data_IF_450990096917
#
_entry.id   IF_450990096917
#
_cell.length_a   1.000
_cell.length_b   1.000
_cell.length_c   1.000
_cell.angle_alpha   90.00
_cell.angle_beta   90.00
_cell.angle_gamma   90.00
#
_symmetry.space_group_name_H-M   'P 1'
#
loop_
_entity.id
_entity.type
_entity.pdbx_description
1 polymer ?
#
# COMPACT_ATOMS: atom_id res chain seq x y z
N UNK A 1 -13.10 -10.35 29.13
CA UNK A 1 -13.29 -10.01 27.52
C UNK A 1 -14.87 -9.62 27.25
N UNK A 2 -15.34 -8.82 28.49
CA UNK A 2 -16.83 -8.75 28.26
C UNK A 2 -16.96 -7.07 27.40
N UNK A 3 -15.92 -6.58 27.40
CA UNK A 3 -16.21 -5.28 26.15
C UNK A 3 -16.35 -4.76 25.08
N UNK A 4 -15.94 -5.82 24.35
CA UNK A 4 -16.40 -5.27 22.74
C UNK A 4 -18.02 -5.09 22.79
N UNK A 5 -18.55 -6.09 23.27
CA UNK A 5 -20.23 -6.73 22.86
C UNK A 5 -20.64 -5.34 23.14
N UNK A 6 -20.52 -4.71 24.09
CA UNK A 6 -20.90 -3.01 24.57
C UNK A 6 -20.65 -1.95 24.43
N UNK A 7 -20.05 -2.07 22.99
CA UNK A 7 -19.22 -0.53 22.64
C UNK A 7 -20.24 0.04 21.91
N UNK A 8 -20.63 1.04 21.59
CA UNK A 8 -20.78 1.78 20.60
C UNK A 8 -20.30 1.97 19.08
N UNK A 9 -21.01 1.87 18.03
CA UNK A 9 -20.01 1.22 16.82
C UNK A 9 -19.40 2.45 16.15
N UNK A 10 -19.82 3.88 16.50
CA UNK A 10 -19.21 4.76 16.00
C UNK A 10 -17.44 5.08 16.96
N UNK A 11 -17.26 4.42 17.90
CA UNK A 11 -16.45 3.99 18.89
C UNK A 11 -15.58 3.59 18.57
N UNK A 12 -15.95 2.44 17.34
CA UNK A 12 -14.51 1.43 16.78
C UNK A 12 -14.05 2.12 15.37
N UNK A 13 -12.71 1.95 15.72
CA UNK A 13 -11.72 2.32 14.27
C UNK A 13 -11.64 1.03 14.04
N UNK A 14 -11.55 1.09 12.34
CA UNK A 14 -10.96 -0.14 11.40
C UNK A 14 -10.52 0.27 10.70
N UNK A 15 -8.94 -0.33 10.72
CA UNK A 15 -7.99 0.45 9.80
C UNK A 15 -7.19 -1.37 9.46
N UNK A 16 -7.01 -1.11 8.05
CA UNK A 16 -6.08 -2.51 7.66
C UNK A 16 -4.33 -1.73 7.00
N UNK A 17 -3.56 -2.01 7.51
CA UNK A 17 -1.98 -1.40 6.84
C UNK A 17 -2.15 -1.67 5.29
N UNK A 18 -2.68 -2.77 5.00
CA UNK A 18 -2.43 -3.00 3.85
C UNK A 18 -2.94 -2.06 2.52
N UNK A 19 -3.56 -1.41 3.21
CA UNK A 19 -4.65 -0.57 2.18
C UNK A 19 -3.94 1.47 2.41
N UNK A 20 -3.11 1.29 3.01
CA UNK A 20 -2.06 2.56 3.46
C UNK A 20 -1.64 3.17 2.08
N UNK A 21 -1.62 2.20 0.94
CA UNK A 21 -0.62 2.73 -0.17
C UNK A 21 -1.87 4.13 -1.14
N UNK A 22 -2.83 3.50 -1.08
CA UNK A 22 -3.66 4.99 -1.57
C UNK A 22 -3.62 5.88 -1.67
N UNK A 23 -3.88 6.57 -3.37
CA UNK A 23 -3.36 8.35 -3.49
C UNK A 23 -4.14 9.35 -2.25
N UNK A 24 -4.89 8.63 -1.37
CA UNK A 24 -5.60 9.85 -1.19
C UNK A 24 -5.46 9.63 0.67
N UNK A 25 -4.28 8.99 0.75
CA UNK A 25 -4.55 9.03 2.65
C UNK A 25 -2.93 9.58 3.26
N UNK A 26 -2.17 10.38 2.55
CA UNK A 26 -1.45 11.73 2.76
C UNK A 26 -1.35 12.34 1.84
N UNK A 27 -1.29 13.94 3.10
CA UNK A 27 -1.69 15.13 2.92
C UNK A 27 -0.50 16.06 3.93
N UNK A 28 -0.25 17.09 3.24
CA UNK A 28 0.31 18.16 4.12
C UNK A 28 -0.41 18.60 5.50
N UNK A 29 -1.49 18.52 5.44
CA UNK A 29 -2.51 18.55 6.61
C UNK A 29 -2.54 16.99 7.66
N UNK A 30 -2.52 16.06 6.76
CA UNK A 30 -2.41 14.85 7.76
C UNK A 30 -0.84 14.58 8.20
N UNK A 31 0.04 15.09 7.51
CA UNK A 31 1.46 15.00 8.01
C UNK A 31 1.53 16.07 9.47
N UNK A 32 1.19 17.20 8.94
CA UNK A 32 0.87 18.21 10.55
C UNK A 32 0.10 17.27 11.40
N UNK A 33 -0.90 16.98 11.13
CA UNK A 33 -1.70 16.20 12.55
C UNK A 33 -1.10 15.10 13.20
N UNK A 34 -0.33 14.62 12.28
CA UNK A 34 0.97 13.64 12.46
C UNK A 34 1.92 13.65 13.55
N UNK A 35 2.69 14.77 13.70
CA UNK A 35 3.74 15.35 14.04
C UNK A 35 3.24 16.27 15.15
N UNK A 36 1.79 17.24 15.54
CA UNK A 36 1.32 17.74 16.41
C UNK A 36 0.88 16.53 17.73
N UNK A 37 0.75 15.14 16.93
CA UNK A 37 0.75 14.23 17.84
C UNK A 37 2.11 13.58 18.72
N UNK A 38 2.96 13.30 17.60
CA UNK A 38 4.56 13.30 18.25
C UNK A 38 4.27 14.46 19.46
N UNK A 39 4.36 15.62 18.88
CA UNK A 39 4.72 16.62 19.91
C UNK A 39 4.56 16.23 21.18
N UNK A 40 2.96 16.32 20.83
CA UNK A 40 2.32 16.00 22.28
C UNK A 40 2.42 14.85 23.29
N UNK A 41 2.96 13.73 22.73
CA UNK A 41 3.22 13.08 23.30
C UNK A 41 4.99 13.23 23.61
N UNK A 42 5.65 13.71 23.13
CA UNK A 42 7.06 14.42 23.39
C UNK A 42 7.95 13.15 22.86
N UNK A 43 7.51 12.69 22.00
CA UNK A 43 8.06 11.89 20.97
C UNK A 43 9.36 12.23 19.84
N UNK A 44 10.48 12.13 19.87
CA UNK A 44 11.28 13.16 19.05
C UNK A 44 11.60 11.63 17.89
N UNK A 45 11.33 12.21 16.65
CA UNK A 45 12.21 11.19 15.78
C UNK A 45 12.66 12.73 14.94
N UNK A 46 14.36 12.37 14.95
CA UNK A 46 15.15 13.08 14.09
C UNK A 46 14.87 13.10 12.25
N UNK A 47 14.10 12.22 12.20
CA UNK A 47 14.38 12.33 10.89
C UNK A 47 13.42 13.15 9.84
N UNK A 48 12.00 13.32 11.05
CA UNK A 48 11.01 13.77 10.31
C UNK A 48 11.32 15.62 10.75
N UNK A 49 12.55 15.96 11.79
CA UNK A 49 12.24 16.83 12.07
C UNK A 49 13.11 17.87 10.90
N UNK A 50 14.33 17.21 9.99
CA UNK A 50 14.79 17.57 8.77
C UNK A 50 14.40 17.75 7.76
N UNK A 51 12.94 16.60 7.41
CA UNK A 51 11.89 16.77 6.21
C UNK A 51 11.12 17.95 6.47
N UNK A 52 11.29 18.54 7.88
CA UNK A 52 10.24 19.51 7.83
C UNK A 52 11.01 20.68 7.64
N UNK A 53 12.10 20.76 8.10
CA UNK A 53 13.30 22.20 8.29
C UNK A 53 13.68 23.08 6.95
N UNK A 54 13.04 22.66 6.09
CA UNK A 54 13.07 22.72 4.71
C UNK A 54 12.49 23.89 4.32
N UNK A 55 11.93 24.73 5.00
CA UNK A 55 10.39 25.84 5.28
C UNK A 55 10.08 26.54 3.67
N UNK A 56 11.15 26.01 2.81
CA UNK A 56 10.83 26.78 1.64
C UNK A 56 10.89 26.26 0.03
N UNK A 57 10.85 25.09 0.36
CA UNK A 57 10.33 23.93 -0.59
C UNK A 57 9.08 24.20 -1.66
N UNK A 58 8.71 23.76 -2.66
CA UNK A 58 7.43 23.67 -3.18
C UNK A 58 6.76 22.61 -2.54
N UNK A 59 7.32 21.26 -2.43
CA UNK A 59 6.46 20.04 -1.75
C UNK A 59 7.62 20.06 -0.97
N UNK A 60 7.09 18.33 0.17
CA UNK A 60 7.19 18.02 1.14
C UNK A 60 8.19 16.25 0.40
N UNK A 61 9.49 16.29 0.51
CA UNK A 61 10.09 15.04 0.32
C UNK A 61 10.00 13.99 1.36
N UNK A 62 9.03 13.11 1.39
CA UNK A 62 8.58 11.51 2.18
C UNK A 62 8.54 10.40 1.54
N UNK A 63 9.90 9.60 2.06
CA UNK A 63 10.22 8.38 1.48
C UNK A 63 8.85 7.15 1.99
N UNK A 64 8.53 6.47 1.07
CA UNK A 64 7.46 5.53 0.95
C UNK A 64 7.02 4.79 1.97
N UNK A 65 7.69 4.56 3.38
CA UNK A 65 7.91 3.89 4.54
C UNK A 65 7.26 5.50 5.09
N UNK A 66 7.95 6.13 5.32
CA UNK A 66 7.68 7.73 5.83
C UNK A 66 6.20 7.91 5.89
N UNK A 67 5.54 7.80 4.61
CA UNK A 67 4.35 8.00 4.39
C UNK A 67 3.31 7.22 5.04
N UNK A 68 3.86 5.70 4.56
CA UNK A 68 2.55 4.56 5.80
C UNK A 68 3.34 5.19 7.27
N UNK A 69 4.36 5.51 7.42
CA UNK A 69 4.20 5.88 8.78
C UNK A 69 3.45 7.16 9.49
N UNK A 70 3.83 8.42 8.94
CA UNK A 70 2.98 9.04 8.97
C UNK A 70 1.15 9.12 8.57
N UNK A 71 0.84 8.63 7.46
CA UNK A 71 -0.59 8.04 7.72
C UNK A 71 -1.14 7.56 9.45
N UNK A 72 -0.33 6.44 9.41
CA UNK A 72 -0.64 5.98 10.47
C UNK A 72 -1.22 6.99 11.84
N UNK A 73 -0.17 7.17 12.12
CA UNK A 73 -0.03 8.61 13.15
C UNK A 73 -1.25 9.26 12.75
N UNK A 74 -1.46 9.95 12.10
CA UNK A 74 -2.58 10.99 11.61
C UNK A 74 -3.80 10.31 11.97
N UNK A 75 -3.85 8.89 11.62
CA UNK A 75 -5.23 8.43 11.92
C UNK A 75 -5.03 8.08 13.37
N UNK A 76 -4.31 7.95 14.20
CA UNK A 76 -4.11 7.43 15.25
C UNK A 76 -4.69 9.01 16.60
N UNK A 77 -4.51 9.78 15.71
CA UNK A 77 -4.51 11.46 16.35
C UNK A 77 -5.51 11.89 16.47
N UNK A 78 -6.40 10.96 15.77
CA UNK A 78 -7.89 11.69 15.36
C UNK A 78 -8.98 10.53 16.13
N UNK A 79 -8.44 9.97 16.53
CA UNK A 79 -9.17 8.74 17.79
C UNK A 79 -9.42 9.26 18.89
N UNK A 80 -10.48 9.24 19.33
CA UNK A 80 -10.99 10.13 20.51
C UNK A 80 -10.99 9.10 21.70
N UNK A 81 -10.96 9.41 22.91
CA UNK A 81 -10.64 9.01 24.05
C UNK A 81 -11.83 7.54 24.50
N UNK A 82 -11.67 6.28 25.24
CA UNK A 82 -13.05 5.89 24.91
C UNK A 82 -13.13 4.60 23.81
N UNK A 83 -12.47 5.01 22.66
CA UNK A 83 -12.32 4.15 21.41
C UNK A 83 -12.02 2.93 21.59
N UNK A 84 -12.03 1.66 20.20
CA UNK A 84 -11.33 0.53 19.60
C UNK A 84 -11.21 1.18 18.94
N UNK A 85 -9.55 0.87 18.59
CA UNK A 85 -8.80 0.50 17.47
C UNK A 85 -8.74 -0.53 16.97
N UNK A 86 -9.16 -1.10 15.91
CA UNK A 86 -9.08 -2.87 15.35
C UNK A 86 -8.19 -2.46 14.26
N UNK A 87 -6.53 -3.11 14.50
CA UNK A 87 -5.76 -2.35 13.01
C UNK A 87 -5.69 -3.87 12.43
N UNK A 88 -5.80 -4.55 11.58
CA UNK A 88 -5.46 -5.23 10.32
C UNK A 88 -4.18 -5.56 9.94
N UNK A 89 -3.13 -6.25 10.24
CA UNK A 89 -1.99 -6.09 9.63
C UNK A 89 -1.38 -4.36 9.51
N UNK A 90 -1.64 -3.71 10.57
CA UNK A 90 -1.38 -2.23 10.87
C UNK A 90 -0.30 -1.87 10.05
N UNK A 91 0.91 -2.93 10.31
CA UNK A 91 2.19 -2.55 9.71
C UNK A 91 2.98 -3.26 8.52
N UNK A 92 1.84 -3.56 7.66
CA UNK A 92 2.30 -4.79 6.95
C UNK A 92 3.19 -3.52 5.76
N UNK A 93 2.83 -2.31 5.79
CA UNK A 93 3.75 -1.58 4.95
C UNK A 93 4.68 -0.86 5.20
N UNK A 94 5.80 -1.23 6.63
CA UNK A 94 6.54 -0.67 7.61
C UNK A 94 7.50 -1.62 7.50
N UNK A 95 8.69 -1.21 7.67
CA UNK A 95 10.39 -1.61 8.34
C UNK A 95 9.83 -2.04 10.17
N UNK A 96 10.60 -2.95 10.58
CA UNK A 96 10.53 -2.86 11.92
C UNK A 96 10.65 -1.90 12.90
N UNK A 97 11.64 -0.78 12.62
CA UNK A 97 12.16 0.00 13.08
C UNK A 97 10.83 1.10 13.17
N UNK A 98 10.29 1.55 11.68
CA UNK A 98 9.05 1.99 11.82
C UNK A 98 7.55 1.54 12.42
N UNK A 99 7.23 0.35 12.50
CA UNK A 99 7.01 -0.54 13.43
C UNK A 99 6.64 -0.14 14.59
N UNK A 100 8.25 -0.39 15.00
CA UNK A 100 8.45 -0.13 16.67
C UNK A 100 8.24 1.97 17.27
N UNK A 101 8.29 2.27 16.09
CA UNK A 101 8.04 3.99 16.31
C UNK A 101 6.47 4.02 16.60
N UNK A 102 5.48 3.27 15.51
CA UNK A 102 3.73 3.24 15.77
C UNK A 102 3.51 3.05 17.01
N UNK A 103 4.52 1.54 17.66
CA UNK A 103 3.70 1.50 18.87
C UNK A 103 4.30 2.11 20.01
N UNK A 104 5.46 2.78 19.65
CA UNK A 104 6.09 3.60 21.09
C UNK A 104 4.63 4.44 21.32
N UNK A 105 4.26 4.92 19.79
CA UNK A 105 2.95 6.15 19.96
C UNK A 105 2.12 5.14 20.81
N UNK A 106 1.24 4.40 20.08
CA UNK A 106 0.07 3.84 20.34
C UNK A 106 0.35 3.21 22.45
N UNK A 107 1.72 3.12 23.17
CA UNK A 107 1.52 2.82 24.03
C UNK A 107 1.44 4.22 25.30
N UNK A 108 1.72 5.24 24.33
CA UNK A 108 1.81 6.82 24.97
C UNK A 108 0.27 7.26 24.85
N UNK A 109 -0.91 6.39 24.10
CA UNK A 109 -1.98 6.86 23.54
C UNK A 109 -2.65 6.47 25.03
N UNK A 110 -3.88 7.57 25.82
CA UNK A 110 -4.42 7.05 27.03
C UNK A 110 -5.78 6.92 26.03
N UNK A 111 -6.41 5.73 27.34
CA UNK A 111 -8.16 5.87 26.83
C UNK A 111 -8.23 5.34 25.80
N UNK A 112 -7.47 4.60 24.89
CA UNK A 112 -7.67 3.76 23.49
C UNK A 112 -7.65 2.24 23.94
N UNK A 113 -8.45 1.43 23.40
CA UNK A 113 -7.95 0.12 23.45
C UNK A 113 -7.55 -0.32 22.00
N UNK A 114 -6.13 -0.84 22.28
CA UNK A 114 -5.36 -1.15 20.60
C UNK A 114 -5.96 -2.83 20.32
N UNK A 115 -6.49 -3.15 19.07
CA UNK A 115 -6.77 -4.86 19.19
C UNK A 115 -6.10 -4.77 18.03
N UNK A 116 -4.91 -5.33 17.61
CA UNK A 116 -4.22 -5.40 16.20
C UNK A 116 -3.95 -6.77 15.55
N UNK A 117 -4.09 -7.18 14.57
CA UNK A 117 -3.75 -8.44 13.63
C UNK A 117 -2.37 -8.49 13.25
N UNK A 118 -1.82 -9.39 13.04
CA UNK A 118 -0.61 -9.53 12.75
C UNK A 118 -0.20 -10.75 12.32
N UNK A 119 0.60 -11.42 11.38
CA UNK A 119 1.41 -11.71 10.72
C UNK A 119 1.82 -12.97 12.16
N UNK A 120 1.95 -14.14 12.00
CA UNK A 120 2.66 -15.45 13.27
C UNK A 120 4.35 -14.51 13.43
N UNK A 121 4.85 -14.20 12.28
CA UNK A 121 6.15 -14.15 11.94
C UNK A 121 6.76 -12.59 12.55
N UNK A 122 5.54 -11.50 12.41
CA UNK A 122 6.15 -10.70 12.90
C UNK A 122 5.95 -10.72 14.39
N UNK A 123 7.38 -10.17 15.25
CA UNK A 123 7.63 -10.92 16.41
C UNK A 123 7.84 -9.65 17.02
N UNK A 124 7.11 -9.08 18.17
CA UNK A 124 7.86 -7.76 18.50
C UNK A 124 7.98 -7.89 20.05
N UNK A 125 8.77 -7.82 20.61
CA UNK A 125 9.36 -8.42 22.11
C UNK A 125 8.79 -7.47 23.35
N UNK A 126 7.42 -7.25 23.47
CA UNK A 126 7.09 -5.88 23.89
C UNK A 126 5.67 -6.98 25.11
N UNK A 127 5.57 -6.39 26.18
CA UNK A 127 4.32 -7.28 26.86
C UNK A 127 3.15 -6.40 26.15
N UNK A 128 2.53 -7.75 25.55
CA UNK A 128 1.24 -7.39 24.85
C UNK A 128 0.33 -8.58 25.19
N UNK A 129 -0.93 -8.31 25.31
CA UNK A 129 -1.80 -9.78 25.36
C UNK A 129 -2.08 -10.87 24.14
N UNK A 130 -1.24 -11.65 23.91
CA UNK A 130 -1.39 -12.52 22.95
C UNK A 130 -2.81 -13.23 23.09
N UNK A 131 -3.06 -13.35 22.03
CA UNK A 131 -4.21 -14.33 21.59
C UNK A 131 -4.01 -15.11 20.17
N UNK A 132 -3.51 -16.43 20.60
CA UNK A 132 -3.21 -17.10 19.50
C UNK A 132 -4.65 -17.82 18.51
N UNK A 133 -4.86 -17.56 17.27
CA UNK A 133 -6.22 -17.91 16.56
C UNK A 133 -5.53 -19.11 15.78
N UNK A 134 -5.52 -20.57 16.52
CA UNK A 134 -5.35 -21.51 15.93
C UNK A 134 -6.89 -21.84 14.81
N UNK A 135 -6.40 -21.67 13.82
CA UNK A 135 -7.58 -22.36 12.84
C UNK A 135 -7.66 -24.16 12.97
N UNK A 136 -8.82 -24.38 13.81
CA UNK A 136 -8.33 -26.03 13.99
C UNK A 136 -9.37 -26.72 13.40
N UNK A 137 -10.03 -26.09 12.44
CA UNK A 137 -10.62 -26.71 10.89
C UNK A 137 -10.02 -25.86 9.82
N UNK A 138 -9.30 -26.52 8.58
CA UNK A 138 -9.20 -25.94 7.39
C UNK A 138 -10.75 -25.61 7.05
N UNK A 139 -11.22 -24.56 7.09
CA UNK A 139 -12.51 -24.01 6.70
C UNK A 139 -12.29 -24.35 5.76
N UNK A 140 -13.38 -25.42 4.50
CA UNK A 140 -13.29 -25.48 2.95
C UNK A 140 -13.63 -23.54 2.36
N UNK A 141 -12.16 -23.57 2.16
CA UNK A 141 -11.85 -22.22 1.22
C UNK A 141 -12.36 -21.64 0.65
N UNK A 142 -13.80 -22.07 0.12
CA UNK A 142 -14.92 -21.74 -0.57
C UNK A 142 -15.66 -20.92 0.02
N UNK A 143 -15.90 -20.06 1.59
CA UNK A 143 -16.34 -19.25 1.85
C UNK A 143 -15.76 -18.07 1.29
N UNK A 144 -16.78 -17.51 0.27
CA UNK A 144 -16.72 -16.37 -0.13
C UNK A 144 -16.41 -15.33 1.20
N UNK A 145 -15.18 -14.80 0.85
CA UNK A 145 -15.28 -13.29 2.08
C UNK A 145 -16.52 -12.47 2.27
N UNK A 146 -16.94 -13.08 3.07
CA UNK A 146 -18.38 -12.54 3.33
C UNK A 146 -18.36 -10.84 3.80
N UNK A 147 -16.99 -10.74 4.44
CA UNK A 147 -16.46 -9.65 4.76
C UNK A 147 -15.90 -8.65 3.52
N UNK A 148 -16.32 -7.58 3.24
CA UNK A 148 -16.02 -6.61 1.75
C UNK A 148 -14.94 -5.53 3.00
N UNK A 149 -13.41 -5.91 2.65
CA UNK A 149 -12.62 -5.44 3.27
C UNK A 149 -12.61 -3.78 3.07
N UNK A 150 -12.61 -3.43 1.53
CA UNK A 150 -12.52 -2.40 1.12
C UNK A 150 -13.87 -1.10 1.51
N UNK A 151 -15.31 -1.92 1.86
CA UNK A 151 -16.22 -1.13 2.07
C UNK A 151 -16.21 -1.37 3.84
N UNK A 152 -15.68 -1.89 4.33
CA UNK A 152 -15.93 -1.44 5.77
C UNK A 152 -14.55 -1.08 6.35
N UNK A 153 -13.29 -1.64 6.16
CA UNK A 153 -12.16 -0.38 6.17
C UNK A 153 -11.66 0.48 5.87
N UNK A 154 -12.19 0.59 4.33
CA UNK A 154 -11.34 1.89 3.51
C UNK A 154 -12.64 2.78 3.96
N UNK A 155 -13.75 2.41 3.91
CA UNK A 155 -14.68 3.70 3.81
C UNK A 155 -15.25 4.77 4.92
N UNK A 156 -15.31 3.56 6.46
CA UNK A 156 -15.63 4.06 7.35
C UNK A 156 -14.24 5.04 8.16
N UNK A 157 -13.61 4.71 7.64
CA UNK A 157 -11.82 5.63 7.85
C UNK A 157 -12.03 6.71 7.16
N UNK A 158 -12.09 6.20 5.90
CA UNK A 158 -11.99 7.66 5.21
C UNK A 158 -12.88 8.43 5.60
N UNK A 159 -14.65 8.14 5.76
CA UNK A 159 -15.24 8.88 6.31
C UNK A 159 -14.67 10.17 7.18
N UNK A 160 -14.66 8.50 8.50
CA UNK A 160 -13.94 9.36 9.87
C UNK A 160 -12.89 10.93 9.15
N UNK A 161 -12.11 10.39 9.04
CA UNK A 161 -10.91 10.85 8.60
C UNK A 161 -11.25 12.06 8.35
N UNK A 162 -12.44 12.27 6.79
CA UNK A 162 -12.38 13.27 5.89
C UNK A 162 -13.10 14.33 6.93
N UNK A 163 -13.97 13.45 7.92
CA UNK A 163 -14.82 14.87 9.02
C UNK A 163 -13.70 15.59 9.95
N UNK A 164 -12.34 14.83 10.28
CA UNK A 164 -11.48 15.20 11.07
C UNK A 164 -11.04 16.26 10.44
N UNK A 165 -10.66 16.40 9.11
CA UNK A 165 -9.96 16.78 7.68
C UNK A 165 -10.62 18.70 7.63
N UNK A 166 -11.80 18.88 7.80
CA UNK A 166 -13.16 19.65 7.44
C UNK A 166 -13.13 20.25 8.99
N UNK A 167 -12.75 19.81 10.25
CA UNK A 167 -12.70 20.51 11.34
C UNK A 167 -10.82 21.18 12.35
N UNK A 168 -10.23 20.40 11.07
CA UNK A 168 -8.25 20.98 11.71
C UNK A 168 -8.36 22.20 10.78
N UNK A 169 -8.68 22.74 9.73
CA UNK A 169 -8.67 23.70 9.45
C UNK A 169 -7.65 23.94 8.18
N UNK A 170 -7.80 24.08 6.81
CA UNK A 170 -7.08 23.78 5.43
C UNK A 170 -5.56 24.85 5.98
N UNK A 171 -5.01 23.59 5.33
CA UNK A 171 -3.48 24.56 5.19
C UNK A 171 -3.60 25.76 4.11
N UNK A 172 -2.90 26.47 4.39
CA UNK A 172 -2.84 27.36 3.37
C UNK A 172 -1.87 27.25 2.32
N UNK A 173 -2.29 26.97 0.95
CA UNK A 173 -1.37 26.38 -0.02
C UNK A 173 -0.73 25.26 0.38
N UNK A 174 -1.50 24.05 0.04
CA UNK A 174 -0.83 22.27 0.99
C UNK A 174 0.34 22.07 -0.36
N UNK A 175 1.38 21.63 0.28
CA UNK A 175 2.40 21.32 -0.82
C UNK A 175 2.00 19.87 -1.11
N UNK A 176 2.53 19.42 -2.52
CA UNK A 176 2.75 18.06 -2.86
C UNK A 176 4.02 17.42 -2.29
N UNK A 177 3.09 16.21 -2.35
CA UNK A 177 4.19 15.09 -1.69
C UNK A 177 5.01 14.30 -2.74
N UNK A 178 6.26 14.28 -2.24
CA UNK A 178 7.21 14.06 -3.58
C UNK A 178 8.01 12.85 -2.69
N UNK A 179 8.04 11.76 -3.67
CA UNK A 179 8.89 10.39 -3.19
C UNK A 179 10.16 10.29 -3.74
N UNK A 180 10.76 10.75 -4.83
CA UNK A 180 11.72 10.23 -5.80
C UNK A 180 12.37 11.71 -5.98
N UNK A 181 13.90 11.08 -6.13
CA UNK A 181 14.12 12.03 -6.31
C UNK A 181 14.98 11.49 -7.56
N UNK A 182 15.49 12.28 -9.34
CA UNK A 182 16.03 12.01 -9.94
C UNK A 182 17.75 11.25 -9.80
N UNK A 183 18.22 10.02 -10.43
CA UNK A 183 19.23 9.65 -9.89
C UNK A 183 19.53 9.35 -9.02
N UNK A 184 18.74 9.25 -7.84
CA UNK A 184 18.90 8.59 -6.50
C UNK A 184 19.16 6.76 -6.83
N UNK A 185 19.02 6.85 -5.86
CA UNK A 185 19.06 5.04 -5.37
C UNK A 185 18.00 4.55 -4.71
N UNK A 186 16.83 3.79 -4.87
CA UNK A 186 15.78 3.85 -3.82
C UNK A 186 16.49 2.93 -3.06
N UNK A 187 15.78 2.87 -1.93
CA UNK A 187 15.66 2.41 -0.14
C UNK A 187 14.98 0.96 -0.37
N UNK A 188 14.88 0.61 -1.05
CA UNK A 188 13.99 -0.91 -1.48
C UNK A 188 14.56 -1.78 -2.26
N UNK A 189 14.92 -3.00 -2.39
CA UNK A 189 15.21 -3.76 -3.14
C UNK A 189 14.02 -4.75 -4.17
N UNK A 190 14.12 -5.07 -4.83
CA UNK A 190 13.52 -6.04 -5.64
C UNK A 190 13.19 -7.09 -5.63
N UNK A 191 12.29 -7.58 -5.21
CA UNK A 191 11.90 -8.62 -4.20
C UNK A 191 10.75 -9.14 -5.32
N UNK A 192 9.77 -10.54 -4.56
CA UNK A 192 8.46 -10.86 -4.88
C UNK A 192 7.31 -10.07 -4.98
N UNK A 193 7.27 -9.23 -4.57
CA UNK A 193 6.25 -7.78 -3.57
C UNK A 193 6.42 -6.70 -4.87
N UNK A 194 7.99 -6.34 -5.18
CA UNK A 194 8.32 -5.26 -5.67
C UNK A 194 9.16 -5.84 -7.05
N UNK A 195 8.91 -4.68 -8.25
CA UNK A 195 8.57 -5.13 -9.17
C UNK A 195 9.48 -3.37 -9.87
N UNK A 196 10.82 -3.20 -10.48
CA UNK A 196 11.36 -2.21 -10.93
C UNK A 196 11.04 -2.50 -12.38
N UNK A 197 10.70 -1.18 -13.52
CA UNK A 197 11.14 -1.08 -15.12
C UNK A 197 11.86 -0.03 -15.52
N UNK A 198 12.45 -0.29 -16.18
CA UNK A 198 13.35 1.07 -16.83
C UNK A 198 12.35 0.77 -18.00
N UNK A 199 11.96 2.38 -19.22
CA UNK A 199 11.66 2.44 -20.19
C UNK A 199 12.82 2.40 -21.32
N UNK A 200 13.15 1.66 -21.84
CA UNK A 200 14.20 1.47 -22.72
C UNK A 200 13.74 2.08 -24.60
N UNK A 201 12.57 2.36 -24.58
CA UNK A 201 11.97 2.71 -26.23
C UNK A 201 11.31 4.19 -25.88
N UNK A 202 10.63 4.58 -27.28
CA UNK A 202 10.24 5.83 -27.27
C UNK A 202 8.91 6.04 -27.19
N UNK A 203 8.35 4.78 -26.85
CA UNK A 203 7.18 4.80 -26.89
C UNK A 203 6.65 4.41 -25.05
N UNK A 204 6.87 5.05 -24.22
CA UNK A 204 6.52 4.78 -22.64
C UNK A 204 5.04 3.97 -22.34
N UNK A 205 3.76 5.21 -22.97
CA UNK A 205 2.74 4.49 -22.81
C UNK A 205 2.96 3.25 -23.26
N UNK A 206 2.51 2.77 -24.64
CA UNK A 206 2.74 1.74 -24.80
C UNK A 206 3.64 0.75 -24.04
N UNK A 207 4.58 0.79 -24.10
CA UNK A 207 5.31 -0.08 -23.12
C UNK A 207 4.62 -0.51 -21.72
N UNK A 208 3.89 0.41 -20.98
CA UNK A 208 3.51 0.48 -20.19
C UNK A 208 2.96 -0.57 -19.91
N UNK A 209 1.97 -0.19 -20.62
CA UNK A 209 0.48 -1.12 -21.16
C UNK A 209 0.47 -2.17 -21.01
N UNK A 210 1.33 -2.68 -22.68
CA UNK A 210 1.69 -4.15 -23.29
C UNK A 210 2.18 -5.35 -21.94
N UNK A 211 3.20 -4.32 -21.10
CA UNK A 211 3.67 -5.33 -19.84
C UNK A 211 2.83 -5.50 -18.67
N UNK A 212 2.31 -4.54 -18.33
CA UNK A 212 1.80 -4.14 -16.80
C UNK A 212 1.32 -5.63 -16.97
N UNK A 213 -0.07 -6.02 -17.64
CA UNK A 213 -1.06 -6.84 -17.60
C UNK A 213 -0.48 -8.41 -17.32
N UNK A 214 1.14 -8.78 -17.89
CA UNK A 214 1.71 -10.15 -17.35
C UNK A 214 2.03 -9.98 -16.25
N UNK A 215 2.91 -8.93 -15.67
CA UNK A 215 3.01 -8.59 -14.16
C UNK A 215 1.68 -8.71 -13.30
N UNK A 216 0.67 -8.19 -13.86
CA UNK A 216 -0.69 -8.01 -12.68
C UNK A 216 -1.49 -9.82 -12.65
N UNK A 217 -0.96 -10.24 -13.46
CA UNK A 217 -1.46 -11.68 -13.92
C UNK A 217 -0.70 -12.56 -12.63
N UNK A 218 0.99 -12.55 -13.12
CA UNK A 218 1.60 -12.82 -12.03
C UNK A 218 1.62 -13.15 -10.99
N UNK A 219 1.05 -11.33 -10.35
CA UNK A 219 0.62 -11.41 -8.79
C UNK A 219 0.07 -11.98 -8.20
N UNK A 220 -1.35 -12.06 -8.88
CA UNK A 220 -2.33 -12.39 -8.88
C UNK A 220 -2.30 -14.04 -8.83
N UNK A 221 -1.56 -14.47 -9.34
CA UNK A 221 -1.12 -15.78 -9.52
C UNK A 221 -0.33 -16.30 -8.86
N UNK A 222 0.26 -15.48 -7.78
CA UNK A 222 1.90 -16.01 -6.97
C UNK A 222 0.86 -16.38 -5.89
N UNK A 223 1.58 -17.32 -5.05
CA UNK A 223 1.43 -18.10 -3.34
C UNK A 223 1.12 -17.09 -1.63
N UNK A 224 2.27 -15.44 -2.33
CA UNK A 224 2.39 -14.63 -1.17
C UNK A 224 0.96 -13.70 -1.44
N UNK A 225 0.60 -13.56 -0.47
CA UNK A 225 -0.40 -12.69 0.22
C UNK A 225 0.11 -11.08 0.23
N UNK A 226 -1.01 -10.15 0.32
CA UNK A 226 -1.05 -8.70 0.31
C UNK A 226 -0.78 -8.00 -1.00
N UNK A 227 0.36 -6.86 -1.22
CA UNK A 227 -0.01 -6.26 -2.26
C UNK A 227 1.31 -6.55 -2.91
N UNK A 228 1.19 -6.47 -4.69
CA UNK A 228 2.44 -6.69 -5.01
C UNK A 228 2.81 -5.25 -5.70
N UNK A 229 3.21 -4.31 -6.63
CA UNK A 229 4.00 -3.23 -6.60
C UNK A 229 4.80 -3.12 -7.86
N UNK A 230 4.62 -2.64 -9.27
CA UNK A 230 5.59 -2.49 -10.30
C UNK A 230 5.76 -0.86 -10.23
N UNK A 231 6.78 -0.35 -10.68
CA UNK A 231 7.34 0.89 -10.35
C UNK A 231 7.78 0.95 -11.75
N UNK A 232 7.39 1.39 -13.13
CA UNK A 232 8.24 2.11 -13.85
C UNK A 232 8.92 3.57 -14.02
N UNK A 233 10.10 3.52 -14.53
CA UNK A 233 11.05 4.92 -14.20
C UNK A 233 12.27 4.30 -13.03
N UNK A 234 12.11 2.98 -12.87
CA UNK A 234 13.42 2.45 -12.28
C UNK A 234 13.88 1.69 -12.43
N UNK A 235 15.19 1.84 -12.66
CA UNK A 235 16.39 0.98 -13.56
C UNK A 235 16.32 -0.56 -12.93
N UNK A 236 16.90 -1.53 -13.50
CA UNK A 236 17.11 -2.58 -12.50
C UNK A 236 18.74 -2.76 -11.46
N UNK A 237 18.86 -1.44 -11.23
CA UNK A 237 19.67 -1.33 -10.00
C UNK A 237 19.34 -0.37 -9.25
N UNK A 238 18.06 -0.38 -8.96
CA UNK A 238 17.18 0.74 -7.99
C UNK A 238 17.10 1.95 -8.56
N UNK A 239 18.38 2.70 -9.49
CA UNK A 239 18.12 3.66 -9.88
C UNK A 239 17.14 4.61 -10.59
N UNK A 240 16.73 5.45 -10.01
CA UNK A 240 15.77 6.16 -10.24
C UNK A 240 15.85 6.91 -12.28
N UNK A 241 15.21 6.95 -13.07
CA UNK A 241 15.06 7.47 -13.96
C UNK A 241 13.76 7.96 -14.30
N UNK A 242 12.75 7.75 -14.12
CA UNK A 242 11.26 8.81 -14.37
C UNK A 242 11.19 8.20 -15.85
N UNK A 243 9.88 8.28 -16.30
CA UNK A 243 9.57 8.36 -17.75
C UNK A 243 8.78 9.37 -18.46
N UNK A 244 8.91 10.19 -19.14
CA UNK A 244 7.94 11.20 -19.44
C UNK A 244 6.82 10.27 -19.91
N UNK A 245 5.53 11.73 -19.64
CA UNK A 245 4.47 11.41 -19.81
C UNK A 245 3.57 12.59 -19.71
N UNK A 246 2.70 12.67 -21.01
CA UNK A 246 2.11 13.26 -21.24
C UNK A 246 0.73 13.44 -20.81
N UNK A 247 -0.35 14.52 -20.03
CA UNK A 247 -1.74 14.10 -19.63
C UNK A 247 -2.76 12.97 -20.61
N UNK A 248 -2.24 13.29 -21.83
CA UNK A 248 -3.04 12.31 -22.64
C UNK A 248 -2.24 10.71 -22.46
N UNK A 249 -1.23 10.71 -22.18
CA UNK A 249 -0.48 9.11 -22.17
C UNK A 249 -1.01 8.71 -20.48
N UNK A 250 -1.34 9.28 -19.60
CA UNK A 250 -1.61 8.97 -18.64
C UNK A 250 -2.86 8.73 -17.79
N UNK A 251 -3.51 9.31 -18.75
CA UNK A 251 -5.05 8.87 -19.24
C UNK A 251 -5.47 7.74 -19.87
N UNK A 252 -4.67 7.59 -21.06
CA UNK A 252 -4.28 6.57 -22.17
C UNK A 252 -3.89 5.26 -21.14
N UNK A 253 -3.01 5.08 -20.51
CA UNK A 253 -2.21 4.23 -19.46
C UNK A 253 -3.38 3.95 -18.57
N UNK A 254 -4.18 4.53 -17.84
CA UNK A 254 -5.50 3.96 -17.19
C UNK A 254 -6.43 3.41 -17.69
N UNK A 255 -7.15 4.32 -19.23
CA UNK A 255 -8.25 3.64 -19.55
C UNK A 255 -7.71 1.94 -19.93
N UNK A 256 -7.00 2.10 -20.55
CA UNK A 256 -6.29 0.60 -21.80
C UNK A 256 -6.08 -0.42 -20.48
N UNK A 257 -5.47 -0.17 -19.31
CA UNK A 257 -5.27 -1.50 -18.17
C UNK A 257 -6.06 -1.34 -17.75
N UNK A 258 -7.24 -0.31 -17.33
CA UNK A 258 -8.54 -0.97 -17.12
C UNK A 258 -9.25 -1.94 -17.74
N UNK A 259 -9.53 -1.38 -19.27
CA UNK A 259 -9.87 -2.41 -20.35
C UNK A 259 -9.04 -3.90 -20.27
N UNK A 260 -8.08 -3.44 -20.53
CA UNK A 260 -7.20 -5.22 -20.22
C UNK A 260 -7.63 -6.12 -18.86
N UNK A 261 -7.70 -5.27 -18.03
CA UNK A 261 -7.89 -6.06 -16.82
C UNK A 261 -9.45 -6.45 -16.48
N UNK A 262 -10.57 -5.51 -17.25
CA UNK A 262 -11.80 -6.51 -17.08
C UNK A 262 -11.92 -7.50 -18.35
N UNK A 263 -11.02 -8.06 -19.16
CA UNK A 263 -10.79 -9.21 -19.89
C UNK A 263 -10.36 -10.66 -19.44
N UNK A 264 -9.34 -10.09 -18.31
CA UNK A 264 -8.42 -10.66 -17.31
C UNK A 264 -10.20 -12.11 -17.24
N UNK A 265 -9.19 -13.56 -16.88
CA UNK A 265 -10.26 -14.61 -17.05
C UNK A 265 -9.82 -15.63 -15.95
N UNK A 266 -10.02 -15.65 -14.72
CA UNK A 266 -11.61 -15.05 -14.03
C UNK A 266 -11.34 -13.50 -13.78
N UNK A 267 -13.09 -13.13 -13.96
CA UNK A 267 -13.19 -11.86 -13.88
C UNK A 267 -12.76 -11.33 -13.05
N UNK A 268 -11.91 -10.09 -12.64
CA UNK A 268 -11.36 -9.43 -11.34
C UNK A 268 -11.87 -7.84 -11.55
N UNK A 269 -11.77 -7.76 -9.93
CA UNK A 269 -12.53 -6.38 -9.56
C UNK A 269 -11.42 -4.73 -10.34
N UNK A 270 -11.46 -4.19 -10.97
CA UNK A 270 -10.99 -3.18 -11.32
C UNK A 270 -10.61 -2.13 -10.06
N UNK A 271 -11.31 -2.96 -9.09
CA UNK A 271 -11.20 -1.95 -7.89
C UNK A 271 -9.75 -2.44 -6.96
N UNK A 272 -8.96 -3.35 -7.42
CA UNK A 272 -8.23 -4.24 -6.77
C UNK A 272 -6.25 -3.87 -7.89
N UNK A 273 -6.85 -2.84 -8.65
CA UNK A 273 -5.52 -2.09 -9.34
C UNK A 273 -5.61 -0.80 -9.21
N UNK A 274 -4.28 0.03 -8.56
CA UNK A 274 -4.14 1.10 -8.09
C UNK A 274 -3.00 1.84 -9.01
N UNK A 275 -3.21 2.61 -10.04
CA UNK A 275 -2.20 3.38 -10.87
C UNK A 275 -2.10 4.88 -10.22
N UNK A 276 -0.36 5.01 -9.62
CA UNK A 276 -0.57 6.16 -9.32
C UNK A 276 0.84 6.63 -10.63
N UNK A 277 0.76 8.12 -10.40
CA UNK A 277 2.03 8.78 -11.17
C UNK A 277 2.48 9.76 -10.19
N UNK A 278 3.76 9.53 -9.61
CA UNK A 278 4.74 9.82 -8.57
C UNK A 278 5.37 11.65 -9.51
N UNK A 279 5.44 12.35 -8.58
CA UNK A 279 6.14 13.40 -8.99
C UNK A 279 7.83 12.38 -8.69
N UNK A 280 9.04 13.67 -9.50
CA UNK A 280 10.16 13.15 -9.06
C UNK A 280 10.51 14.69 -9.18
N UNK A 281 11.60 15.23 -8.22
CA UNK A 281 12.52 15.98 -8.14
C UNK A 281 13.70 16.04 -8.70
N UNK A 282 14.47 16.83 -9.47
CA UNK A 282 16.00 17.21 -10.10
C UNK A 282 17.03 17.37 -8.71
N UNK A 283 18.18 17.73 -9.08
CA UNK A 283 19.25 17.55 -8.41
C UNK A 283 19.07 19.26 -7.87
N UNK A 284 18.29 19.94 -8.43
CA UNK A 284 18.07 21.57 -8.38
C UNK A 284 17.19 21.54 -7.36
N UNK A 285 16.05 20.46 -6.78
CA UNK A 285 15.43 20.89 -5.84
C UNK A 285 13.58 21.03 -6.75
N UNK A 286 13.74 21.24 -7.89
CA UNK A 286 12.52 21.17 -8.52
C UNK A 286 12.02 19.93 -9.02
N UNK A 287 10.53 20.61 -8.97
CA UNK A 287 9.42 19.01 -9.46
C UNK A 287 10.11 19.47 -11.15
N UNK A 288 10.69 17.90 -12.08
CA UNK A 288 10.32 17.49 -12.99
C UNK A 288 9.26 17.62 -13.77
N UNK A 289 8.50 18.66 -14.34
CA UNK A 289 7.11 18.85 -15.47
C UNK A 289 6.88 17.36 -16.19
N UNK A 290 6.27 16.85 -16.34
CA UNK A 290 5.72 15.32 -17.32
C UNK A 290 6.43 14.23 -16.99
N UNK A 291 7.75 14.23 -16.45
CA UNK A 291 8.76 13.02 -15.57
C UNK A 291 7.94 12.49 -14.53
N UNK A 292 7.70 11.47 -14.45
CA UNK A 292 6.68 10.43 -13.29
C UNK A 292 7.63 8.97 -13.08
N UNK A 293 7.39 8.92 -11.74
CA UNK A 293 7.24 7.20 -11.56
C UNK A 293 5.96 6.60 -11.57
N UNK A 294 5.84 5.32 -12.51
CA UNK A 294 4.69 5.17 -12.83
C UNK A 294 4.18 3.92 -11.96
N UNK A 295 3.54 3.98 -10.92
CA UNK A 295 3.37 2.75 -9.82
C UNK A 295 2.10 2.13 -10.11
N UNK A 296 2.07 0.73 -10.00
CA UNK A 296 0.87 -0.36 -10.34
C UNK A 296 0.99 -1.08 -9.07
N UNK A 297 -0.10 -0.85 -8.15
CA UNK A 297 -0.07 -1.84 -7.22
C UNK A 297 -1.22 -2.68 -7.42
N UNK A 298 -1.44 -4.16 -7.02
CA UNK A 298 -2.06 -5.08 -7.47
C UNK A 298 -2.33 -5.85 -6.01
N UNK A 299 -3.58 -5.71 -5.71
CA UNK A 299 -4.20 -6.56 -4.24
C UNK A 299 -4.36 -8.35 -4.66
N UNK A 300 -3.19 -9.18 -4.03
CA UNK A 300 -3.07 -10.27 -4.38
C UNK A 300 -4.77 -10.69 -3.51
N UNK A 301 -5.30 -11.98 -4.38
CA UNK A 301 -6.72 -12.18 -3.93
C UNK A 301 -6.15 -13.89 -4.18
N UNK A 302 -5.98 -14.15 -2.72
CA UNK A 302 -6.05 -16.07 -2.54
C UNK A 302 -7.06 -17.25 -3.61
N UNK A 303 -6.88 -17.04 -4.67
CA UNK A 303 -8.04 -18.20 -5.11
C UNK A 303 -7.51 -19.39 -5.58
N UNK A 304 -8.51 -20.05 -5.56
CA UNK A 304 -8.48 -22.00 -6.28
C UNK A 304 -7.66 -21.89 -7.30
N UNK A 305 -8.33 -21.18 -8.46
CA UNK A 305 -8.15 -20.65 -9.45
C UNK A 305 -6.98 -19.87 -9.95
N UNK A 306 -6.36 -20.22 -11.29
CA UNK A 306 -5.40 -19.49 -11.75
C UNK A 306 -5.96 -18.42 -12.97
N UNK A 307 -5.18 -17.42 -12.88
CA UNK A 307 -5.52 -16.08 -13.42
C UNK A 307 -4.93 -16.14 -15.25
N UNK A 308 -5.58 -15.60 -16.07
CA UNK A 308 -4.98 -15.48 -17.28
C UNK A 308 -5.15 -14.00 -18.19
N UNK A 309 -3.99 -13.69 -18.95
CA UNK A 309 -3.90 -12.54 -19.59
C UNK A 309 -5.24 -12.52 -20.35
N UNK A 310 -5.36 -11.45 -21.33
CA UNK A 310 -6.96 -11.01 -22.04
C UNK A 310 -6.34 -12.12 -23.59
N UNK A 311 -5.11 -12.55 -23.51
CA UNK A 311 -4.74 -13.47 -24.40
C UNK A 311 -4.65 -15.05 -24.09
N UNK A 312 -5.42 -15.22 -22.41
CA UNK A 312 -5.14 -16.70 -22.59
C UNK A 312 -3.79 -17.00 -21.95
N UNK A 313 -2.82 -16.17 -21.84
CA UNK A 313 -1.87 -16.79 -21.34
C UNK A 313 -1.53 -16.56 -19.45
N UNK A 314 -0.94 -17.74 -18.89
CA UNK A 314 -1.14 -17.92 -17.58
C UNK A 314 1.08 -17.67 -17.04
N UNK A 315 0.69 -16.34 -16.01
CA UNK A 315 1.88 -16.18 -15.64
C UNK A 315 1.78 -16.55 -14.13
N UNK A 316 3.20 -16.76 -13.41
CA UNK A 316 3.43 -17.09 -11.83
C UNK A 316 4.33 -15.95 -11.53
N UNK A 317 4.36 -15.18 -10.18
CA UNK A 317 5.58 -14.58 -9.71
C UNK A 317 6.19 -15.03 -9.28
N UNK A 318 7.79 -15.74 -9.13
CA UNK A 318 8.80 -16.78 -8.11
C UNK A 318 9.66 -15.21 -7.76
N UNK A 319 10.06 -16.16 -6.90
CA UNK A 319 11.94 -15.34 -6.30
C UNK A 319 12.89 -15.28 -7.47
N UNK A 320 12.88 -15.92 -8.66
CA UNK A 320 13.80 -15.58 -9.56
C UNK A 320 12.69 -14.79 -10.95
N UNK A 321 11.64 -14.22 -10.35
CA UNK A 321 10.55 -12.99 -11.49
C UNK A 321 9.94 -13.66 -11.86
N UNK A 322 9.03 -13.34 -13.07
CA UNK A 322 7.70 -14.04 -13.76
C UNK A 322 8.51 -15.17 -14.70
N UNK A 323 7.65 -16.48 -14.66
CA UNK A 323 7.32 -17.16 -15.12
C UNK A 323 6.08 -17.65 -16.05
N UNK A 324 6.10 -17.70 -17.12
CA UNK A 324 5.05 -18.31 -17.77
C UNK A 324 4.88 -19.71 -17.86
N UNK A 325 3.86 -20.31 -17.58
CA UNK A 325 3.59 -21.46 -17.72
C UNK A 325 3.38 -22.23 -18.68
N UNK A 326 3.44 -23.14 -18.59
CA UNK A 326 2.93 -24.34 -19.53
C UNK A 326 1.77 -25.07 -18.98
N UNK A 327 1.35 -25.97 -20.38
CA UNK A 327 0.15 -26.85 -19.77
C UNK A 327 0.13 -27.43 -18.94
N UNK A 328 1.46 -28.15 -18.90
CA UNK A 328 1.82 -29.02 -17.81
C UNK A 328 1.92 -28.13 -16.29
N UNK A 329 2.83 -27.15 -16.18
CA UNK A 329 2.78 -26.66 -14.58
C UNK A 329 1.83 -25.96 -14.67
N UNK A 330 0.52 -25.93 -15.10
CA UNK A 330 -0.54 -24.91 -15.23
C UNK A 330 -1.12 -26.74 -14.24
N UNK A 331 -0.94 -27.71 -14.43
CA UNK A 331 -1.88 -29.04 -13.99
C UNK A 331 -1.55 -29.24 -12.88
N UNK A 332 0.13 -28.97 -12.60
CA UNK A 332 0.54 -29.20 -11.46
C UNK A 332 0.57 -28.08 -10.24
N UNK A 333 0.22 -27.21 -10.68
CA UNK A 333 0.15 -26.03 -9.92
C UNK A 333 -1.47 -25.90 -9.55
N UNK A 334 -2.28 -26.16 -9.85
CA UNK A 334 -3.84 -26.46 -9.74
C UNK A 334 -4.12 -27.38 -8.92
N UNK A 335 -3.65 -28.82 -9.14
CA UNK A 335 -3.38 -30.52 -8.53
C UNK A 335 -2.74 -29.30 -6.68
N UNK A 336 -1.49 -28.82 -7.01
CA UNK A 336 -1.18 -27.80 -5.46
C UNK A 336 -2.21 -27.31 -4.78
N UNK A 337 -2.92 -26.67 -5.12
CA UNK A 337 -3.67 -25.72 -4.61
C UNK A 337 -4.79 -26.66 -4.38
N UNK A 338 -5.36 -27.40 -5.06
CA UNK A 338 -6.11 -28.64 -4.41
C UNK A 338 -5.89 -29.22 -3.13
N UNK A 339 -4.49 -29.94 -3.49
CA UNK A 339 -4.22 -30.64 -2.67
C UNK A 339 -3.61 -30.50 -1.04
N UNK A 340 -3.02 -28.58 -1.07
CA UNK A 340 -3.13 -27.70 0.05
C UNK A 340 -4.11 -27.67 0.70
N UNK A 341 -5.69 -27.93 -0.20
CA UNK A 341 -6.66 -28.10 0.94
C UNK A 341 -6.63 -28.78 1.70
#
# INVERSE_FOLDING_TARGET
MKQLTSIEYDKIFLFSGEFIHDRYWLSDSKIKIALDLLDNLYIKDENLSDMYSHKDTKYRFVSQGYQSYLTILSILATIPNGSVFLGDEPFANLDRIMAEKVYDTMEKLDGIQFILTANSQFHMNRPFQKVELVVNDIFHRNANLTFNYERFFYKDVKEKLSAFDKDSGQIANPKPIVKYRLNELVNEEENRNVEFKEIKGNNPCESIISNAEIYIIAYLNSWETGYGIIKWGISDKGRIKGVSLLKEDRDNIRKKLTERISQVKPYISQDLLHISFEEIIDDSEDIIPEVYIVEIAIEAIKKEELFSTSKGEVYMKTEGGKIKLTSYEIQQELKRRFLTQ
#
